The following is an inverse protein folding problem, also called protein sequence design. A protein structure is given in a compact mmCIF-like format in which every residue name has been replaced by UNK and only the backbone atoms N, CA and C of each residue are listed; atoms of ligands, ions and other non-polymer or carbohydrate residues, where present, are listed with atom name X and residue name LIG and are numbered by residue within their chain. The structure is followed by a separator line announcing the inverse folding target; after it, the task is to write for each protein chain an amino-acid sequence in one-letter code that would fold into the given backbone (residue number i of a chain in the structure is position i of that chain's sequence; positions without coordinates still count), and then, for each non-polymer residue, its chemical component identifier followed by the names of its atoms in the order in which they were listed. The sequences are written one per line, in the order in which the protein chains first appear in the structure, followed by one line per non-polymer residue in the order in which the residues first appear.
data_IF_328609035428
#
_entry.id   IF_328609035428
#
_cell.length_a   1.000
_cell.length_b   1.000
_cell.length_c   1.000
_cell.angle_alpha   90.00
_cell.angle_beta   90.00
_cell.angle_gamma   90.00
#
_symmetry.space_group_name_H-M   'P 1'
#
loop_
_entity.id
_entity.type
_entity.pdbx_description
1 polymer ?
#
# COMPACT_ATOMS: atom_id res chain seq x y z
N UNK A 1 1.69 1.45 88.32
CA UNK A 1 1.09 -0.33 88.17
C UNK A 1 0.79 -0.47 86.33
N UNK A 2 2.23 -1.26 86.07
CA UNK A 2 2.14 -2.71 85.75
C UNK A 2 1.27 -3.10 84.76
N UNK A 3 1.60 -3.24 83.57
CA UNK A 3 2.94 -4.03 83.29
C UNK A 3 1.83 -5.48 81.99
N UNK A 4 2.68 -5.98 81.15
CA UNK A 4 2.56 -7.16 79.93
C UNK A 4 1.72 -6.41 78.91
N UNK A 5 2.20 -6.63 77.38
CA UNK A 5 3.05 -7.55 76.88
C UNK A 5 1.87 -8.67 76.09
N UNK A 6 2.01 -8.17 75.12
CA UNK A 6 2.18 -9.28 73.95
C UNK A 6 1.89 -8.80 72.13
N UNK A 7 3.22 -9.38 71.78
CA UNK A 7 3.69 -9.46 70.58
C UNK A 7 2.50 -10.23 69.63
N UNK A 8 2.21 -9.61 68.08
CA UNK A 8 2.10 -10.96 66.91
C UNK A 8 2.22 -9.94 65.67
N UNK A 9 3.43 -10.89 64.91
CA UNK A 9 3.52 -11.09 63.60
C UNK A 9 3.24 -10.04 62.70
N UNK A 10 4.29 -9.40 62.88
CA UNK A 10 4.44 -8.29 61.00
C UNK A 10 5.24 -9.81 59.86
N UNK A 11 4.43 -10.26 59.08
CA UNK A 11 5.05 -10.95 58.08
C UNK A 11 5.48 -9.93 56.97
N UNK A 12 6.66 -9.94 56.88
CA UNK A 12 7.35 -9.64 55.99
C UNK A 12 7.08 -10.07 54.46
N UNK A 13 6.26 -8.80 53.58
CA UNK A 13 6.40 -9.67 52.03
C UNK A 13 7.84 -9.23 51.36
N UNK A 14 8.34 -10.85 50.86
CA UNK A 14 9.86 -10.72 50.02
C UNK A 14 9.60 -9.56 49.26
N UNK A 15 10.23 -8.36 48.99
CA UNK A 15 10.60 -7.68 48.22
C UNK A 15 10.97 -8.41 46.56
N UNK A 16 9.82 -8.61 46.14
CA UNK A 16 10.58 -9.00 44.79
C UNK A 16 11.21 -8.18 43.56
N UNK A 17 12.70 -8.19 43.65
CA UNK A 17 13.10 -7.69 42.66
C UNK A 17 12.43 -7.92 41.40
N UNK A 18 12.35 -7.03 40.82
CA UNK A 18 11.79 -7.21 39.45
C UNK A 18 12.78 -7.20 38.62
N UNK A 19 13.71 -8.29 38.17
CA UNK A 19 14.93 -8.48 37.45
C UNK A 19 14.40 -8.01 36.10
N UNK A 20 14.69 -6.25 35.39
CA UNK A 20 14.26 -6.04 33.99
C UNK A 20 15.32 -7.30 33.31
N UNK A 21 15.03 -7.81 32.35
CA UNK A 21 15.62 -8.86 31.43
C UNK A 21 17.22 -8.19 31.26
N UNK A 22 18.18 -8.89 31.12
CA UNK A 22 19.26 -7.64 30.51
C UNK A 22 19.57 -8.33 29.50
N UNK A 23 19.51 -7.85 28.85
CA UNK A 23 19.06 -7.90 26.74
C UNK A 23 20.93 -7.67 26.90
N UNK A 24 21.60 -9.26 26.38
CA UNK A 24 22.55 -9.93 26.01
C UNK A 24 23.16 -8.82 25.05
N UNK A 25 24.80 -8.45 25.50
CA UNK A 25 25.55 -7.40 24.30
C UNK A 25 25.30 -7.98 22.92
N UNK A 26 24.78 -9.14 22.72
CA UNK A 26 25.01 -9.73 21.26
C UNK A 26 23.60 -9.06 21.13
N UNK A 27 22.47 -9.07 21.61
CA UNK A 27 21.03 -9.19 20.76
C UNK A 27 20.95 -7.47 21.14
N UNK A 28 21.77 -6.95 22.25
CA UNK A 28 21.88 -5.36 22.02
C UNK A 28 23.04 -4.71 20.95
N UNK A 29 23.60 -5.50 20.02
CA UNK A 29 24.40 -5.21 19.00
C UNK A 29 23.76 -6.07 17.65
N UNK A 30 22.74 -7.01 17.75
CA UNK A 30 22.06 -7.22 16.68
C UNK A 30 20.67 -5.81 16.66
N UNK A 31 20.28 -5.66 17.64
CA UNK A 31 19.36 -4.62 17.79
C UNK A 31 19.43 -3.28 16.74
N UNK A 32 21.19 -3.29 17.37
CA UNK A 32 21.14 -1.83 16.81
C UNK A 32 22.34 -2.14 15.52
N UNK A 33 22.76 -2.98 15.09
CA UNK A 33 23.13 -3.36 13.52
C UNK A 33 21.46 -3.29 13.05
N UNK A 34 20.47 -4.22 13.54
CA UNK A 34 19.45 -4.08 12.65
C UNK A 34 18.75 -2.34 12.48
N UNK A 35 18.92 -1.37 14.09
CA UNK A 35 18.79 -0.02 13.42
C UNK A 35 19.74 0.73 12.11
N UNK A 36 20.68 0.35 12.54
CA UNK A 36 21.70 0.68 11.48
C UNK A 36 21.42 0.45 10.18
N UNK A 37 20.71 -0.79 10.03
CA UNK A 37 21.01 -1.38 8.56
C UNK A 37 19.00 -0.71 7.82
N UNK A 38 18.45 -0.17 8.96
CA UNK A 38 16.71 0.43 8.50
C UNK A 38 17.70 1.69 7.64
N UNK A 39 16.85 1.49 6.75
CA UNK A 39 16.83 3.36 5.61
C UNK A 39 15.97 3.91 6.36
N UNK A 40 17.23 5.21 6.18
CA UNK A 40 16.17 6.32 6.97
C UNK A 40 14.80 6.38 6.35
N UNK A 41 13.81 6.36 7.68
CA UNK A 41 12.98 6.71 7.29
C UNK A 41 12.25 8.15 6.16
N UNK A 42 11.68 7.92 4.81
CA UNK A 42 12.40 9.53 4.06
C UNK A 42 11.19 10.41 4.14
N UNK A 43 11.59 11.53 4.93
CA UNK A 43 11.01 12.83 5.22
C UNK A 43 9.97 13.24 4.85
N UNK A 44 9.68 14.33 5.19
CA UNK A 44 8.05 15.42 4.27
C UNK A 44 8.74 15.47 2.36
N UNK A 45 10.18 15.63 3.11
CA UNK A 45 10.96 16.77 2.11
C UNK A 45 10.86 15.41 0.88
N UNK A 46 11.25 14.47 1.01
CA UNK A 46 11.53 13.69 0.03
C UNK A 46 9.63 13.34 -0.66
N UNK A 47 8.92 13.63 -0.08
CA UNK A 47 7.57 13.50 -0.51
C UNK A 47 7.17 14.63 -1.23
N UNK A 48 7.87 15.74 -0.97
CA UNK A 48 8.01 16.94 -2.07
C UNK A 48 8.34 17.21 -3.33
N UNK A 49 9.59 16.17 -3.50
CA UNK A 49 10.56 16.29 -4.37
C UNK A 49 9.52 16.01 -5.86
N UNK A 50 10.68 16.49 -6.99
CA UNK A 50 9.14 16.76 -8.35
C UNK A 50 9.51 15.30 -8.53
N UNK A 51 10.50 14.08 -8.32
CA UNK A 51 10.73 12.87 -8.55
C UNK A 51 9.72 11.83 -8.14
N UNK A 52 9.42 12.12 -6.71
CA UNK A 52 8.22 11.04 -6.34
C UNK A 52 6.22 11.63 -6.58
N UNK A 53 6.55 13.08 -6.63
CA UNK A 53 5.38 13.77 -7.25
C UNK A 53 5.17 13.35 -8.59
N UNK A 54 5.80 13.27 -9.81
CA UNK A 54 6.07 12.61 -11.17
C UNK A 54 5.45 11.09 -10.58
N UNK A 55 6.36 10.62 -9.80
CA UNK A 55 5.73 8.90 -9.56
C UNK A 55 4.46 8.85 -9.10
N UNK A 56 3.51 9.46 -8.55
CA UNK A 56 2.89 9.03 -7.89
C UNK A 56 1.59 10.01 -8.96
N UNK A 57 2.00 11.12 -9.44
CA UNK A 57 0.75 11.38 -10.28
C UNK A 57 0.46 11.18 -11.65
N UNK A 58 2.10 10.43 -11.75
CA UNK A 58 2.22 9.99 -13.18
C UNK A 58 0.89 8.85 -12.94
N UNK A 59 0.87 7.60 -12.06
CA UNK A 59 0.34 6.97 -11.84
C UNK A 59 -1.15 7.11 -11.40
N UNK A 60 -1.71 7.98 -10.76
CA UNK A 60 -2.79 8.51 -10.81
C UNK A 60 -2.70 8.41 -12.55
N UNK A 61 -2.81 9.28 -13.10
CA UNK A 61 -3.05 9.66 -14.33
C UNK A 61 -3.13 8.69 -15.34
N UNK A 62 -2.23 7.56 -15.25
CA UNK A 62 -2.48 6.31 -15.73
C UNK A 62 -3.90 5.62 -15.55
N UNK A 63 -4.53 5.92 -14.13
CA UNK A 63 -5.46 5.15 -13.45
C UNK A 63 -6.48 6.29 -14.24
N UNK A 64 -6.61 7.04 -13.91
CA UNK A 64 -7.73 8.25 -14.51
C UNK A 64 -7.85 7.97 -16.43
N UNK A 65 -7.01 7.62 -16.79
CA UNK A 65 -6.93 7.42 -18.06
C UNK A 65 -7.41 6.55 -18.57
N UNK A 66 -7.44 4.56 -17.73
CA UNK A 66 -8.25 3.74 -17.66
C UNK A 66 -9.85 4.16 -17.30
N UNK A 67 -9.95 4.79 -16.05
CA UNK A 67 -11.44 5.14 -15.63
C UNK A 67 -12.21 6.24 -16.86
N UNK A 68 -11.76 6.37 -17.19
CA UNK A 68 -11.86 7.78 -18.47
C UNK A 68 -12.53 6.76 -19.87
N UNK A 69 -11.98 5.88 -19.85
CA UNK A 69 -12.21 4.82 -20.94
C UNK A 69 -13.24 4.11 -20.33
N UNK A 70 -12.88 3.27 -19.21
CA UNK A 70 -14.15 2.08 -18.91
C UNK A 70 -15.45 2.61 -18.41
N UNK A 71 -15.15 4.04 -17.52
CA UNK A 71 -16.34 4.80 -17.17
C UNK A 71 -17.91 4.58 -18.15
N UNK A 72 -17.85 5.10 -19.32
CA UNK A 72 -18.58 4.97 -20.77
C UNK A 72 -19.71 3.87 -20.88
N UNK A 73 -19.15 2.93 -20.43
CA UNK A 73 -19.51 1.53 -21.38
C UNK A 73 -20.18 0.62 -19.75
N UNK A 74 -18.99 1.14 -18.88
CA UNK A 74 -19.80 1.06 -16.83
C UNK A 74 -21.05 1.67 -16.58
N UNK A 75 -21.18 2.99 -17.17
CA UNK A 75 -22.57 3.79 -17.66
C UNK A 75 -23.94 3.39 -17.89
N UNK A 76 -23.83 2.59 -19.38
CA UNK A 76 -24.50 2.27 -20.35
C UNK A 76 -26.01 1.82 -19.69
N UNK A 77 -26.11 0.79 -18.72
CA UNK A 77 -26.94 -0.14 -17.42
C UNK A 77 -27.85 0.96 -17.03
N UNK A 78 -27.17 2.31 -16.48
CA UNK A 78 -27.79 3.43 -16.02
C UNK A 78 -28.46 4.12 -16.75
N UNK A 79 -28.02 4.65 -17.89
CA UNK A 79 -28.49 5.22 -18.80
C UNK A 79 -29.52 4.56 -19.64
N UNK A 80 -29.36 3.19 -20.06
CA UNK A 80 -30.17 2.71 -20.89
C UNK A 80 -31.85 2.06 -19.92
N UNK A 81 -31.33 1.46 -18.82
CA UNK A 81 -32.45 1.01 -17.79
C UNK A 81 -33.53 -0.22 -18.47
N UNK A 82 -32.30 -0.29 -19.51
CA UNK A 82 -32.79 -2.03 -19.65
C UNK A 82 -32.41 -3.28 -19.32
N UNK A 83 -32.04 -3.07 -18.45
CA UNK A 83 -31.50 -4.37 -17.45
C UNK A 83 -32.46 -4.92 -16.31
N UNK A 84 -32.48 -6.06 -16.52
CA UNK A 84 -33.52 -7.16 -15.44
C UNK A 84 -33.38 -6.36 -13.62
N UNK A 85 -33.84 -6.75 -13.26
CA UNK A 85 -33.81 -6.73 -11.44
C UNK A 85 -32.67 -7.56 -11.03
N UNK A 86 -32.34 -9.05 -11.68
CA UNK A 86 -31.51 -9.68 -10.90
C UNK A 86 -29.89 -8.71 -11.87
N UNK A 87 -30.12 -8.42 -12.83
CA UNK A 87 -28.95 -7.95 -13.71
C UNK A 87 -28.22 -6.35 -12.37
N UNK A 88 -29.31 -6.08 -12.12
CA UNK A 88 -29.06 -4.93 -11.42
C UNK A 88 -28.17 -5.16 -10.05
N UNK A 89 -29.19 -6.42 -9.37
CA UNK A 89 -28.43 -7.09 -7.92
C UNK A 89 -26.84 -7.40 -8.53
N UNK A 90 -26.55 -8.34 -9.64
CA UNK A 90 -25.13 -8.60 -9.74
C UNK A 90 -24.44 -7.65 -10.23
N UNK A 91 -25.09 -6.11 -10.61
CA UNK A 91 -24.25 -4.98 -11.17
C UNK A 91 -24.07 -4.41 -9.98
N UNK A 92 -24.90 -4.03 -9.03
CA UNK A 92 -24.36 -3.71 -7.50
C UNK A 92 -23.85 -4.36 -6.67
N UNK A 93 -23.59 -5.93 -7.06
CA UNK A 93 -22.91 -6.94 -6.12
C UNK A 93 -21.67 -7.17 -6.75
N UNK A 94 -21.49 -7.01 -7.63
CA UNK A 94 -19.98 -6.68 -8.83
C UNK A 94 -19.55 -5.51 -8.50
N UNK A 95 -19.44 -4.54 -7.74
CA UNK A 95 -19.47 -3.13 -7.82
C UNK A 95 -19.04 -3.13 -6.02
N UNK A 96 -19.43 -3.84 -5.57
CA UNK A 96 -19.33 -4.18 -4.26
C UNK A 96 -18.06 -5.25 -3.84
N UNK A 97 -18.13 -6.13 -4.69
CA UNK A 97 -17.18 -6.95 -4.53
C UNK A 97 -15.76 -5.98 -4.95
N UNK A 98 -15.62 -5.88 -5.74
CA UNK A 98 -13.86 -5.24 -6.61
C UNK A 98 -13.94 -4.08 -5.72
N UNK A 99 -14.59 -3.20 -4.79
CA UNK A 99 -14.11 -2.38 -3.94
C UNK A 99 -13.67 -2.76 -2.82
N UNK A 100 -14.83 -3.72 -2.31
CA UNK A 100 -13.70 -4.28 -1.25
C UNK A 100 -12.13 -5.23 -1.69
N UNK A 101 -12.32 -6.08 -2.64
CA UNK A 101 -11.36 -6.87 -3.15
C UNK A 101 -10.07 -6.20 -4.06
N UNK A 102 -9.93 -5.31 -4.69
CA UNK A 102 -9.57 -4.56 -5.24
C UNK A 102 -9.08 -3.07 -4.73
N UNK A 103 -10.29 -2.42 -4.20
CA UNK A 103 -10.21 -1.05 -3.76
C UNK A 103 -9.63 -1.09 -2.52
N UNK A 104 -10.13 -1.72 -1.57
CA UNK A 104 -9.48 -1.99 0.29
C UNK A 104 -8.36 -3.19 0.14
N UNK A 105 -8.52 -4.17 -0.32
CA UNK A 105 -7.56 -5.10 -0.02
C UNK A 105 -6.24 -5.05 -0.97
N UNK A 106 -6.62 -4.81 -1.82
CA UNK A 106 -5.45 -5.26 -3.09
C UNK A 106 -4.86 -3.33 -3.31
N UNK A 107 -5.65 -2.74 -3.31
CA UNK A 107 -5.19 -0.79 -3.31
C UNK A 107 -4.97 -0.38 -2.31
N UNK A 108 -5.91 -0.15 -1.50
CA UNK A 108 -5.50 0.46 -0.21
C UNK A 108 -4.43 -0.07 1.07
N UNK A 109 -4.44 -1.46 1.21
CA UNK A 109 -3.75 -2.24 2.09
C UNK A 109 -2.66 -2.51 1.69
N UNK A 110 -2.48 -2.81 0.55
CA UNK A 110 -0.91 -3.48 -0.30
C UNK A 110 0.07 -2.59 -0.97
N UNK A 111 -1.07 -2.06 -2.00
CA UNK A 111 -0.33 -1.35 -3.12
C UNK A 111 -0.13 0.14 -2.94
N UNK A 112 -1.51 0.70 -2.71
CA UNK A 112 -1.08 2.42 -2.48
C UNK A 112 0.31 2.83 -1.58
N UNK A 113 0.45 2.13 0.06
CA UNK A 113 1.40 2.46 0.33
C UNK A 113 2.72 1.94 0.42
N UNK A 114 2.72 1.17 -0.67
CA UNK A 114 4.31 0.51 -1.83
C UNK A 114 4.47 1.73 -2.55
N UNK A 115 3.40 2.06 -3.21
CA UNK A 115 3.59 3.12 -4.50
C UNK A 115 4.83 4.33 -3.65
N UNK A 116 3.44 5.15 -2.78
CA UNK A 116 4.02 6.03 -2.19
C UNK A 116 5.44 6.33 -1.90
N UNK A 117 5.70 5.22 -0.46
CA UNK A 117 6.86 5.13 -0.12
C UNK A 117 8.29 4.45 -1.39
N UNK A 118 7.83 3.92 -2.51
CA UNK A 118 8.79 3.40 -3.87
C UNK A 118 9.16 5.21 -4.24
N UNK A 119 8.01 5.71 -4.43
CA UNK A 119 8.54 7.12 -5.12
C UNK A 119 9.24 7.99 -3.97
N UNK A 120 8.74 8.02 -2.66
CA UNK A 120 9.77 8.83 -1.79
C UNK A 120 11.49 8.31 -1.87
N UNK A 121 11.52 7.05 -2.23
CA UNK A 121 13.13 6.83 -2.19
C UNK A 121 13.54 7.25 -3.16
N UNK A 122 13.12 7.64 -4.37
CA UNK A 122 13.70 8.33 -5.78
C UNK A 122 14.28 9.85 -5.30
N UNK A 123 13.74 10.46 -4.35
CA UNK A 123 13.82 12.06 -3.92
C UNK A 123 15.59 11.44 -2.54
N UNK A 124 14.60 10.74 -2.01
CA UNK A 124 16.17 10.55 -0.75
C UNK A 124 17.45 9.74 -0.86
N UNK A 125 17.52 8.78 -2.35
CA UNK A 125 18.61 8.23 -2.40
C UNK A 125 19.85 9.46 -3.12
N UNK A 126 21.13 8.84 -1.93
CA UNK A 126 22.06 9.24 -2.62
C UNK A 126 23.23 8.16 -2.83
N UNK A 127 23.76 7.83 -3.82
CA UNK A 127 23.99 9.16 -5.11
C UNK A 127 22.64 9.14 -5.58
N UNK A 128 22.60 10.15 -6.93
CA UNK A 128 20.65 10.59 -7.39
C UNK A 128 20.50 9.16 -8.43
N UNK A 129 19.61 8.65 -8.32
CA UNK A 129 19.21 7.43 -9.29
C UNK A 129 19.22 7.71 -10.49
N UNK A 130 19.30 6.40 -11.23
CA UNK A 130 20.00 7.04 -12.95
C UNK A 130 18.61 7.80 -13.76
N UNK A 131 18.53 9.03 -14.80
CA UNK A 131 17.60 9.83 -15.40
C UNK A 131 16.44 8.82 -15.66
N UNK A 132 16.48 7.02 -15.70
CA UNK A 132 15.46 6.74 -16.31
C UNK A 132 14.89 6.52 -15.40
N UNK A 133 14.93 6.26 -14.40
CA UNK A 133 14.42 5.90 -12.81
C UNK A 133 13.68 7.19 -12.81
N UNK A 134 13.92 8.25 -12.77
CA UNK A 134 13.36 9.52 -12.92
C UNK A 134 12.22 9.76 -13.60
N UNK A 135 12.39 9.70 -14.86
CA UNK A 135 11.38 9.22 -16.57
C UNK A 135 10.16 8.71 -16.17
N UNK A 136 10.92 6.92 -15.85
CA UNK A 136 9.36 6.17 -15.56
C UNK A 136 9.16 5.90 -13.84
N UNK A 137 9.31 7.43 -13.50
CA UNK A 137 8.75 7.33 -11.94
C UNK A 137 7.79 6.01 -12.29
N UNK A 138 6.68 6.72 -12.55
CA UNK A 138 5.63 5.38 -12.45
C UNK A 138 5.49 4.40 -12.15
N UNK A 139 6.28 3.42 -12.90
CA UNK A 139 6.16 2.37 -13.57
C UNK A 139 7.08 1.99 -12.18
N UNK A 140 8.41 2.63 -11.89
CA UNK A 140 9.42 2.93 -10.69
C UNK A 140 8.42 2.73 -9.32
N UNK A 141 7.24 3.64 -9.21
CA UNK A 141 6.86 3.19 -8.05
C UNK A 141 6.10 2.24 -7.72
N UNK A 142 5.78 1.83 -9.08
CA UNK A 142 4.86 0.13 -9.29
C UNK A 142 5.91 -1.37 -9.04
N UNK A 143 7.02 -0.79 -8.98
CA UNK A 143 7.85 -2.31 -8.62
C UNK A 143 7.59 -3.05 -10.18
N UNK A 144 8.03 -2.58 -11.54
CA UNK A 144 7.75 -3.17 -12.41
C UNK A 144 9.30 -3.24 -12.77
N UNK A 145 10.15 -2.20 -12.44
CA UNK A 145 11.93 -2.68 -12.46
C UNK A 145 12.65 -2.05 -10.89
N UNK A 146 14.10 -2.10 -11.14
CA UNK A 146 14.63 -1.99 -9.87
C UNK A 146 13.76 -2.42 -8.54
N UNK A 147 13.29 -3.39 -8.19
CA UNK A 147 12.61 -4.02 -7.44
C UNK A 147 13.55 -5.38 -6.54
N UNK A 148 13.12 -5.74 -6.02
CA UNK A 148 13.45 -7.49 -5.60
C UNK A 148 12.93 -8.16 -6.48
N UNK A 149 13.23 -9.44 -6.88
CA UNK A 149 13.10 -10.49 -7.81
C UNK A 149 12.13 -10.85 -7.33
N UNK A 150 11.77 -11.21 -6.35
CA UNK A 150 9.89 -11.75 -5.93
C UNK A 150 9.23 -10.30 -6.26
N UNK A 151 9.49 -9.04 -5.99
CA UNK A 151 8.52 -7.95 -6.17
C UNK A 151 8.10 -8.12 -7.75
N UNK A 152 9.64 -8.28 -8.63
CA UNK A 152 9.55 -7.78 -10.12
C UNK A 152 8.71 -9.00 -10.53
N UNK A 153 8.76 -10.21 -10.37
CA UNK A 153 7.69 -10.74 -10.79
C UNK A 153 6.09 -11.05 -10.45
N UNK A 154 6.18 -11.10 -9.57
CA UNK A 154 4.87 -10.47 -8.76
C UNK A 154 3.98 -9.28 -9.74
N UNK A 155 4.69 -8.05 -9.69
CA UNK A 155 4.37 -6.87 -10.55
C UNK A 155 3.91 -7.37 -12.05
N UNK A 156 4.81 -7.77 -12.84
CA UNK A 156 4.85 -8.44 -14.08
C UNK A 156 3.61 -9.42 -14.42
N UNK A 157 3.43 -10.17 -13.24
CA UNK A 157 2.64 -11.38 -13.24
C UNK A 157 0.82 -10.94 -13.23
N UNK A 158 1.10 -9.62 -12.32
CA UNK A 158 -0.22 -8.83 -11.78
C UNK A 158 -0.38 -8.23 -13.30
N UNK A 159 0.35 -7.44 -13.70
CA UNK A 159 0.02 -6.65 -14.88
C UNK A 159 -0.36 -7.61 -15.85
N UNK A 160 0.14 -8.48 -16.23
CA UNK A 160 -0.16 -9.39 -17.62
C UNK A 160 -1.34 -9.90 -17.14
N UNK A 161 -1.60 -9.91 -15.96
CA UNK A 161 -3.56 -10.94 -15.53
C UNK A 161 -4.37 -9.62 -15.77
N UNK A 162 -4.17 -9.09 -15.40
CA UNK A 162 -5.01 -7.74 -15.76
C UNK A 162 -5.46 -7.67 -17.26
N UNK A 163 -3.90 -7.00 -17.66
CA UNK A 163 -4.27 -7.03 -19.29
C UNK A 163 -4.78 -8.23 -19.95
N UNK A 164 -4.11 -9.30 -20.06
CA UNK A 164 -5.25 -10.09 -20.24
C UNK A 164 -6.76 -10.58 -19.66
N UNK A 165 -7.48 -10.25 -18.85
CA UNK A 165 -8.63 -10.25 -18.12
C UNK A 165 -9.44 -9.24 -18.94
N UNK A 166 -8.57 -7.98 -18.86
CA UNK A 166 -9.86 -7.19 -19.71
C UNK A 166 -9.70 -7.60 -20.98
N UNK A 167 -8.68 -8.06 -21.94
CA UNK A 167 -8.88 -8.68 -23.13
C UNK A 167 -9.80 -9.25 -23.29
N UNK A 168 -10.21 -10.46 -22.17
CA UNK A 168 -11.23 -11.55 -22.36
C UNK A 168 -13.01 -10.67 -22.11
N UNK A 169 -12.89 -9.60 -21.21
CA UNK A 169 -13.99 -9.13 -20.77
C UNK A 169 -14.55 -8.29 -21.44
N UNK A 170 -13.59 -7.83 -22.82
CA UNK A 170 -14.28 -6.92 -23.93
C UNK A 170 -14.83 -7.89 -24.67
N UNK A 171 -14.93 -9.24 -24.84
CA UNK A 171 -15.73 -9.81 -25.82
C UNK A 171 -16.81 -10.51 -25.47
N UNK A 172 -16.97 -9.70 -23.98
CA UNK A 172 -18.71 -9.71 -23.24
C UNK A 172 -19.68 -8.86 -24.24
N UNK A 173 -20.77 -9.61 -24.43
CA UNK A 173 -21.70 -8.74 -24.48
C UNK A 173 -22.31 -8.02 -23.71
N UNK A 174 -23.01 -7.14 -23.82
CA UNK A 174 -23.98 -6.33 -23.39
C UNK A 174 -25.04 -7.49 -22.83
N UNK A 175 -25.38 -7.09 -21.22
CA UNK A 175 -24.86 -5.99 -20.46
C UNK A 175 -23.73 -6.23 -19.56
N UNK A 176 -23.02 -7.60 -19.32
CA UNK A 176 -22.03 -8.15 -19.08
C UNK A 176 -20.79 -8.11 -18.53
N UNK A 177 -20.58 -6.89 -19.83
CA UNK A 177 -19.30 -6.23 -20.37
C UNK A 177 -19.12 -4.68 -18.98
N UNK A 178 -20.53 -4.51 -19.31
CA UNK A 178 -20.68 -3.18 -18.25
C UNK A 178 -21.20 -3.48 -16.89
N UNK A 179 -21.21 -4.52 -16.68
CA UNK A 179 -21.19 -5.38 -14.58
C UNK A 179 -19.70 -5.35 -14.10
N UNK A 180 -18.93 -5.86 -15.14
CA UNK A 180 -17.44 -6.00 -14.78
C UNK A 180 -16.92 -4.64 -14.78
N UNK A 181 -17.04 -3.67 -16.14
CA UNK A 181 -16.31 -2.83 -16.12
C UNK A 181 -16.79 -1.59 -15.01
N UNK A 182 -18.13 -1.50 -14.83
CA UNK A 182 -18.57 -0.85 -12.82
C UNK A 182 -17.56 -1.29 -12.06
N UNK A 183 -17.39 -2.40 -11.77
CA UNK A 183 -16.60 -3.40 -10.77
C UNK A 183 -15.35 -2.44 -10.79
N UNK A 184 -14.73 -2.90 -12.13
CA UNK A 184 -13.15 -2.61 -12.31
C UNK A 184 -13.03 -0.70 -12.20
N UNK A 185 -14.33 -0.01 -12.72
CA UNK A 185 -13.84 1.32 -12.65
C UNK A 185 -13.98 1.51 -10.64
N UNK A 186 -14.80 1.19 -10.31
CA UNK A 186 -15.24 1.25 -8.94
C UNK A 186 -14.07 0.81 -7.73
N UNK A 187 -13.29 -0.27 -7.97
CA UNK A 187 -11.84 -0.96 -7.87
C UNK A 187 -11.04 0.79 -8.13
N UNK A 188 -10.86 1.01 -9.17
CA UNK A 188 -9.86 2.24 -9.54
C UNK A 188 -10.21 3.23 -8.81
N UNK A 189 -11.31 3.67 -8.86
CA UNK A 189 -11.46 5.28 -8.20
C UNK A 189 -10.85 4.69 -6.59
N UNK A 190 -11.72 4.21 -5.96
CA UNK A 190 -11.33 3.82 -4.21
C UNK A 190 -9.74 3.52 -4.29
N UNK A 191 -8.98 2.92 -5.61
CA UNK A 191 -7.61 2.57 -5.22
C UNK A 191 -6.95 4.18 -5.59
N UNK A 192 -7.59 4.52 -6.65
CA UNK A 192 -7.11 6.06 -6.99
C UNK A 192 -7.07 6.99 -5.88
N UNK A 193 -8.02 7.14 -5.28
CA UNK A 193 -8.08 7.86 -3.75
C UNK A 193 -7.36 7.55 -2.85
N UNK A 194 -7.05 6.38 -2.53
CA UNK A 194 -6.22 5.90 -1.70
C UNK A 194 -4.90 6.55 -1.87
N UNK A 195 -4.67 6.16 -2.95
CA UNK A 195 -3.08 6.45 -3.16
C UNK A 195 -2.71 7.39 -3.15
N UNK A 196 -4.01 8.64 -3.19
CA UNK A 196 -3.76 10.43 -3.38
C UNK A 196 -4.01 10.69 -1.46
N UNK A 197 -4.41 9.91 -1.03
CA UNK A 197 -5.02 10.54 0.71
C UNK A 197 -3.30 9.86 1.12
N UNK A 198 -2.89 8.67 0.93
CA UNK A 198 -1.33 8.54 1.45
C UNK A 198 -0.80 9.50 1.10
N UNK A 199 -0.67 10.16 0.05
CA UNK A 199 0.47 10.85 -0.32
C UNK A 199 0.48 12.17 0.10
N UNK A 200 -1.14 12.53 0.22
CA UNK A 200 -1.22 13.84 1.06
C UNK A 200 -0.72 13.43 2.77
N UNK A 201 -0.77 12.62 2.92
CA UNK A 201 -0.79 12.13 4.32
C UNK A 201 1.28 12.06 4.35
N UNK A 202 1.64 11.35 3.08
CA UNK A 202 2.90 11.92 3.39
C UNK A 202 3.84 13.26 3.25
N UNK A 203 3.19 13.95 2.43
CA UNK A 203 3.57 15.31 2.17
C UNK A 203 3.37 16.24 3.60
N UNK A 204 2.35 15.84 4.67
CA UNK A 204 2.23 16.43 5.79
C UNK A 204 2.97 15.87 7.08
N UNK A 205 3.82 15.00 6.44
CA UNK A 205 4.95 14.22 7.09
C UNK A 205 4.94 12.82 8.01
N UNK A 206 3.40 12.25 7.68
CA UNK A 206 3.02 11.12 8.06
C UNK A 206 3.82 10.10 6.47
N UNK A 207 4.99 9.32 6.72
CA UNK A 207 5.46 8.53 5.87
C UNK A 207 4.84 7.26 5.96
N UNK A 208 4.01 6.25 5.02
CA UNK A 208 3.50 5.13 4.63
C UNK A 208 3.98 4.07 5.77
N UNK A 209 5.82 4.34 5.99
CA UNK A 209 6.76 3.13 7.03
C UNK A 209 6.47 1.89 6.63
N UNK A 210 6.32 1.05 5.27
CA UNK A 210 6.29 0.04 4.34
C UNK A 210 7.68 -0.12 3.79
N UNK A 211 7.75 -1.54 3.79
CA UNK A 211 9.33 -1.78 2.71
C UNK A 211 8.95 -1.47 1.95
N UNK A 212 10.03 -0.21 0.71
CA UNK A 212 10.11 -0.76 -0.35
C UNK A 212 10.30 -1.66 -1.38
N UNK A 213 10.87 -2.65 -0.84
CA UNK A 213 11.41 -3.84 -1.46
C UNK A 213 12.10 -3.05 -2.34
N UNK A 214 13.05 -3.01 -2.64
CA UNK A 214 14.48 -2.20 -3.64
C UNK A 214 15.26 -4.30 -3.38
N UNK A 215 16.12 -4.17 -4.57
CA UNK A 215 16.76 -5.11 -4.87
C UNK A 215 17.81 -5.38 -3.28
N UNK A 216 17.92 -6.40 -2.86
CA UNK A 216 19.00 -6.79 -1.95
C UNK A 216 20.71 -6.47 -2.57
N UNK A 217 21.41 -5.64 -2.62
CA UNK A 217 22.62 -6.02 -2.81
C UNK A 217 23.10 -7.44 -1.97
N UNK A 218 22.97 -8.49 -3.19
CA UNK A 218 23.57 -9.70 -2.75
C UNK A 218 25.57 -9.33 -2.77
N UNK A 219 25.92 -9.59 -1.64
CA UNK A 219 27.05 -9.56 -1.12
C UNK A 219 27.69 -10.71 -1.49
#
# INVERSE_FOLDING_TARGET
MAAASSASGAAALPRGASARPAIGRAARADLIAASASASPVPTADAARGLRTAWGVCGFLGILAQAIGRLAPIAMQPILQRDITMLQWGLYGGTMAFFAYTEGYKAFQCKFSPLVVQRAMTLSTRSPPPPLLHSALAPFYSMGLFHASKKRKTVSWSISLGVACIIGLVKRLPYPWRSVVDAGVCTGLLWGGTSIGVIYLRALAGKSPGVDPELPKEDK
#
